data_IF_647844426720
#
_entry.id   IF_647844426720
#
_cell.length_a   1.000
_cell.length_b   1.000
_cell.length_c   1.000
_cell.angle_alpha   90.00
_cell.angle_beta   90.00
_cell.angle_gamma   90.00
#
_symmetry.space_group_name_H-M   'P 1'
#
loop_
_entity.id
_entity.type
_entity.pdbx_description
1 polymer ?
#
# COMPACT_ATOMS: atom_id res chain seq x y z
N UNK A 1 27.47 -7.93 6.35
CA UNK A 1 26.85 -7.33 7.41
C UNK A 1 25.93 -5.75 6.13
N UNK A 2 26.37 -5.24 4.90
CA UNK A 2 25.54 -3.94 4.58
C UNK A 2 24.68 -5.07 3.71
N UNK A 3 24.65 -6.25 3.15
CA UNK A 3 23.49 -7.09 2.79
C UNK A 3 22.07 -7.51 3.95
N UNK A 4 22.35 -7.51 4.77
CA UNK A 4 21.90 -7.61 5.88
C UNK A 4 21.00 -6.43 6.17
N UNK A 5 21.77 -5.64 6.43
CA UNK A 5 20.83 -3.68 6.37
C UNK A 5 20.17 -3.57 4.91
N UNK A 6 20.82 -3.83 4.02
CA UNK A 6 20.24 -3.65 2.75
C UNK A 6 18.60 -4.25 2.99
N UNK A 7 18.48 -5.44 3.04
CA UNK A 7 17.64 -6.64 3.08
C UNK A 7 15.96 -6.02 4.23
N UNK A 8 16.83 -4.96 5.13
CA UNK A 8 15.95 -4.72 5.97
C UNK A 8 15.16 -3.44 5.25
N UNK A 9 15.67 -2.49 4.03
CA UNK A 9 14.99 -1.62 3.60
C UNK A 9 14.03 -1.78 3.10
N UNK A 10 13.02 -2.82 3.01
CA UNK A 10 11.78 -2.94 2.08
C UNK A 10 10.86 -2.89 3.36
N UNK A 11 11.29 -3.22 4.73
CA UNK A 11 10.07 -3.31 5.64
C UNK A 11 10.19 -1.79 5.86
N UNK A 12 11.21 -1.02 6.11
CA UNK A 12 11.39 0.73 6.53
C UNK A 12 10.40 1.59 5.45
N UNK A 13 10.55 0.99 4.17
CA UNK A 13 9.85 1.65 3.33
C UNK A 13 8.69 1.78 2.92
N UNK A 14 7.71 0.14 3.78
CA UNK A 14 6.73 -0.23 3.92
C UNK A 14 6.33 0.82 5.04
N UNK A 15 6.71 0.54 5.93
CA UNK A 15 6.14 1.39 7.22
C UNK A 15 5.51 2.91 7.02
N UNK A 16 7.28 3.81 5.98
CA UNK A 16 6.65 4.89 5.70
C UNK A 16 5.64 4.82 4.50
N UNK A 17 5.68 4.84 3.79
CA UNK A 17 4.56 4.52 2.82
C UNK A 17 3.26 4.10 3.29
N UNK A 18 3.33 3.11 3.92
CA UNK A 18 1.49 2.68 4.17
C UNK A 18 1.07 3.44 5.67
N UNK A 19 2.08 3.73 6.42
CA UNK A 19 1.58 5.05 7.18
C UNK A 19 0.79 5.81 6.54
N UNK A 20 1.47 6.76 5.54
CA UNK A 20 0.39 7.55 5.06
C UNK A 20 -0.62 7.14 4.42
N UNK A 21 -0.75 5.87 3.31
CA UNK A 21 -2.11 5.29 3.18
C UNK A 21 -2.78 4.99 3.77
N UNK A 22 -2.55 4.32 5.43
CA UNK A 22 -3.35 4.56 5.88
C UNK A 22 -3.82 4.97 6.91
N UNK A 23 -3.33 6.67 7.24
CA UNK A 23 -4.40 7.89 7.70
C UNK A 23 -5.29 8.19 6.32
N UNK A 24 -4.67 8.08 5.76
CA UNK A 24 -5.59 8.24 3.95
C UNK A 24 -7.42 7.35 4.29
N UNK A 25 -7.02 6.53 4.44
CA UNK A 25 -8.17 5.62 4.55
C UNK A 25 -8.60 5.96 6.29
N UNK A 26 -7.99 5.85 6.92
CA UNK A 26 -8.51 5.94 8.37
C UNK A 26 -9.19 7.50 8.46
N UNK A 27 -8.69 8.41 8.13
CA UNK A 27 -9.05 9.89 7.89
C UNK A 27 -9.62 10.57 7.66
N UNK A 28 -9.33 9.84 5.87
CA UNK A 28 -10.18 10.79 4.65
C UNK A 28 -10.52 9.31 3.98
N UNK A 29 -11.65 8.69 3.76
CA UNK A 29 -12.13 7.74 3.14
C UNK A 29 -12.55 8.05 1.52
N UNK A 30 -13.06 9.12 1.53
CA UNK A 30 -13.92 9.72 0.38
C UNK A 30 -12.16 10.02 -0.83
N UNK A 31 -11.14 10.05 -0.39
CA UNK A 31 -10.09 10.00 -1.34
C UNK A 31 -10.00 8.26 -1.67
N UNK A 32 -10.80 7.26 -0.37
CA UNK A 32 -10.07 6.05 -1.25
C UNK A 32 -11.81 5.47 -2.27
N UNK A 33 -12.46 6.27 -1.93
CA UNK A 33 -13.86 5.87 -2.98
C UNK A 33 -14.70 7.12 -2.75
N UNK A 34 -14.60 7.74 -3.90
CA UNK A 34 -16.15 9.17 -3.91
C UNK A 34 -17.43 8.75 -3.02
N UNK A 35 -17.68 9.32 -2.59
CA UNK A 35 -19.14 9.60 -2.08
C UNK A 35 -19.61 8.34 -0.94
N UNK A 36 -18.54 8.21 -0.17
CA UNK A 36 -18.75 6.25 0.31
C UNK A 36 -19.76 6.60 1.37
N UNK A 37 -21.10 5.46 1.68
CA UNK A 37 -21.97 5.42 2.79
C UNK A 37 -20.97 5.40 3.94
N UNK A 38 -21.77 5.39 5.27
CA UNK A 38 -21.28 5.11 6.35
C UNK A 38 -20.80 3.85 6.76
N UNK A 39 -21.36 2.73 5.94
CA UNK A 39 -21.10 1.12 6.50
C UNK A 39 -19.56 1.24 5.66
N UNK A 40 -19.42 1.80 4.26
CA UNK A 40 -18.52 1.78 3.42
C UNK A 40 -16.98 2.58 3.93
N UNK A 41 -17.28 3.50 4.96
CA UNK A 41 -16.45 4.37 5.47
C UNK A 41 -15.82 3.41 6.26
N UNK A 42 -16.55 2.49 7.35
CA UNK A 42 -16.40 1.45 8.22
C UNK A 42 -14.94 0.44 7.62
N UNK A 43 -15.14 0.31 6.05
CA UNK A 43 -14.50 -1.27 5.90
C UNK A 43 -13.25 -0.35 5.19
N UNK A 44 -13.53 1.05 4.81
CA UNK A 44 -11.79 1.98 4.33
C UNK A 44 -11.12 1.81 5.43
N UNK A 45 -11.65 2.38 7.07
CA UNK A 45 -11.39 2.49 8.33
C UNK A 45 -10.54 1.06 8.69
N UNK A 46 -11.05 0.12 8.06
CA UNK A 46 -10.88 -1.10 8.65
C UNK A 46 -9.60 -1.65 7.75
N UNK A 47 -9.42 -1.29 6.40
CA UNK A 47 -8.45 -1.68 5.59
C UNK A 47 -7.17 -0.60 6.25
N UNK A 48 -7.46 0.45 6.27
CA UNK A 48 -6.34 2.03 7.03
C UNK A 48 -5.62 0.89 8.38
N UNK A 49 -6.52 0.09 9.03
CA UNK A 49 -6.22 -0.37 10.68
C UNK A 49 -5.38 -1.36 10.03
N UNK A 50 -5.31 -2.60 9.19
CA UNK A 50 -4.92 -3.79 8.70
C UNK A 50 -3.57 -2.97 7.75
N UNK A 51 -3.44 -2.34 7.40
CA UNK A 51 -2.14 -1.22 6.92
C UNK A 51 -1.43 -1.06 8.25
N UNK A 52 -1.74 -0.57 9.47
CA UNK A 52 -1.18 0.15 10.47
C UNK A 52 -0.57 -1.25 11.10
N UNK A 53 -1.18 -2.38 10.73
CA UNK A 53 -0.84 -3.90 11.89
C UNK A 53 -0.09 -4.52 10.92
N UNK A 54 0.03 -4.28 9.70
CA UNK A 54 1.49 -5.08 8.52
C UNK A 54 2.57 -3.80 9.17
N UNK A 55 2.26 -2.62 9.56
CA UNK A 55 3.68 -1.92 9.87
C UNK A 55 3.91 -2.55 11.58
N UNK A 56 3.40 -2.81 12.27
CA UNK A 56 3.53 -2.94 13.24
C UNK A 56 4.48 -4.47 13.38
N UNK A 57 4.08 -5.16 12.30
CA UNK A 57 4.65 -6.18 12.06
C UNK A 57 6.22 -6.21 11.66
N UNK A 58 6.20 -5.06 10.35
CA UNK A 58 7.93 -4.67 9.79
C UNK A 58 8.42 -4.13 10.56
N UNK A 59 8.07 -3.21 11.74
CA UNK A 59 8.84 -2.55 12.86
C UNK A 59 9.32 -3.47 13.85
N UNK A 60 8.65 -4.80 14.00
CA UNK A 60 9.17 -6.43 14.86
C UNK A 60 10.15 -6.58 14.04
N UNK A 61 9.97 -7.04 12.68
CA UNK A 61 11.68 -7.51 11.74
C UNK A 61 12.54 -6.21 11.57
N UNK A 62 12.07 -5.30 11.67
CA UNK A 62 13.16 -4.08 11.94
C UNK A 62 13.95 -4.01 12.74
N UNK A 63 13.48 -4.36 13.98
CA UNK A 63 13.76 -4.20 15.21
C UNK A 63 14.62 -5.63 15.79
N UNK A 64 14.69 -6.56 15.09
CA UNK A 64 15.54 -8.07 15.69
C UNK A 64 16.11 -8.19 14.53
N UNK A 65 17.14 -9.34 14.69
CA UNK A 65 18.08 -9.37 13.32
C UNK A 65 17.39 -10.63 12.07
N UNK A 66 17.78 -9.79 10.74
CA UNK A 66 17.14 -10.82 9.87
C UNK A 66 17.83 -12.21 9.48
N UNK A 67 16.35 -13.31 9.40
CA UNK A 67 16.44 -14.80 9.84
C UNK A 67 15.57 -15.23 8.33
N UNK A 68 14.96 -16.24 8.60
CA UNK A 68 14.26 -17.05 7.68
C UNK A 68 12.61 -16.67 7.63
N UNK A 69 12.42 -16.06 9.33
CA UNK A 69 10.80 -15.82 9.26
C UNK A 69 11.22 -14.70 8.81
N UNK A 70 12.05 -13.48 8.68
CA UNK A 70 12.28 -11.59 8.03
C UNK A 70 11.74 -12.67 6.18
N UNK A 71 12.36 -13.43 5.76
CA UNK A 71 12.49 -14.44 4.27
C UNK A 71 11.08 -14.15 4.31
N UNK A 72 10.27 -15.01 4.62
CA UNK A 72 8.85 -15.81 4.50
C UNK A 72 7.83 -14.49 4.74
N UNK A 73 7.97 -13.80 6.09
CA UNK A 73 7.14 -12.28 5.98
C UNK A 73 7.44 -11.42 4.62
N UNK A 74 8.44 -11.28 3.81
CA UNK A 74 8.73 -10.30 2.95
C UNK A 74 8.38 -11.21 1.85
N UNK A 75 7.82 -12.54 1.91
CA UNK A 75 7.37 -13.13 0.52
C UNK A 75 6.13 -12.96 0.84
N UNK A 76 5.43 -13.00 1.92
CA UNK A 76 3.88 -12.59 2.08
C UNK A 76 3.97 -11.17 1.90
N UNK A 77 4.85 -10.14 2.23
CA UNK A 77 4.59 -9.00 1.93
C UNK A 77 4.60 -8.43 0.84
N UNK A 78 5.33 -9.33 0.13
CA UNK A 78 5.15 -9.23 -1.92
C UNK A 78 4.02 -9.41 -2.19
N UNK A 79 2.92 -10.64 -2.00
CA UNK A 79 1.91 -10.93 -2.38
C UNK A 79 1.26 -9.64 -1.62
N UNK A 80 0.93 -9.42 -0.75
CA UNK A 80 0.28 -8.28 -0.61
C UNK A 80 0.30 -6.87 -1.77
N UNK A 81 1.82 -6.84 -1.89
CA UNK A 81 1.62 -5.48 -2.73
C UNK A 81 1.14 -5.72 -4.46
N UNK A 82 0.45 -7.33 -4.72
CA UNK A 82 0.14 -7.41 -5.58
C UNK A 82 -1.64 -6.76 -5.68
N UNK A 83 -2.17 -6.44 -4.79
CA UNK A 83 -3.56 -6.15 -4.30
C UNK A 83 -3.37 -4.58 -4.41
N UNK A 84 -2.92 -3.50 -4.21
CA UNK A 84 -3.06 -2.30 -4.47
C UNK A 84 -1.67 -2.56 -6.27
N UNK A 85 -1.85 -3.18 -6.76
CA UNK A 85 -0.77 -3.28 -8.31
C UNK A 85 -2.04 -2.89 -9.26
N UNK A 86 -2.91 -4.18 -8.51
CA UNK A 86 -3.92 -4.74 -9.65
C UNK A 86 -4.75 -3.60 -9.31
N UNK A 87 -5.43 -2.96 -8.40
CA UNK A 87 -5.85 -1.66 -8.04
C UNK A 87 -5.92 -0.62 -8.94
N UNK A 88 -4.70 -0.30 -8.73
CA UNK A 88 -4.32 0.53 -9.28
C UNK A 88 -4.27 0.94 -11.21
N UNK A 89 -3.74 -1.05 -11.55
CA UNK A 89 -3.90 -1.12 -13.07
C UNK A 89 -5.35 -0.97 -13.47
N UNK A 90 -6.25 -1.24 -12.99
CA UNK A 90 -7.77 -1.15 -12.87
C UNK A 90 -8.22 0.03 -12.76
N UNK A 91 -7.85 0.73 -12.34
CA UNK A 91 -8.12 2.20 -12.70
C UNK A 91 -6.93 3.20 -13.71
N UNK A 92 -5.72 2.38 -14.09
CA UNK A 92 -5.55 2.98 -15.16
C UNK A 92 -6.17 2.77 -16.72
N UNK A 93 -6.94 1.43 -16.89
CA UNK A 93 -7.31 0.52 -17.65
C UNK A 93 -8.88 0.84 -18.10
N UNK A 94 -9.69 1.23 -16.84
CA UNK A 94 -10.77 0.95 -16.53
C UNK A 94 -10.85 2.40 -15.73
N UNK A 95 -11.26 4.01 -16.34
CA UNK A 95 -11.23 4.74 -15.90
C UNK A 95 -13.04 5.26 -15.38
N UNK A 96 -13.45 4.71 -15.57
CA UNK A 96 -15.06 4.16 -15.47
C UNK A 96 -15.04 4.01 -13.84
N UNK A 97 -14.26 3.34 -13.24
CA UNK A 97 -14.46 2.83 -12.04
C UNK A 97 -13.99 3.66 -10.82
N UNK A 98 -13.19 4.77 -11.36
CA UNK A 98 -13.15 5.95 -10.51
C UNK A 98 -14.53 7.08 -11.01
N UNK A 99 -15.64 6.63 -11.37
CA UNK A 99 -16.61 7.45 -11.35
C UNK A 99 -16.56 8.67 -12.00
N UNK A 100 -16.02 8.16 -13.34
CA UNK A 100 -16.22 9.73 -13.79
C UNK A 100 -17.16 9.75 -15.05
N UNK A 101 -18.43 9.93 -14.15
CA UNK A 101 -19.20 10.61 -15.63
C UNK A 101 -18.70 12.17 -15.54
N UNK A 102 -18.30 12.32 -16.80
CA UNK A 102 -18.20 14.38 -16.84
C UNK A 102 -19.66 15.35 -16.29
N UNK A 103 -19.27 15.42 -14.87
CA UNK A 103 -19.97 16.66 -14.17
C UNK A 103 -19.07 17.82 -13.98
N UNK A 104 -19.38 18.82 -14.88
CA UNK A 104 -19.11 19.75 -14.22
C UNK A 104 -18.30 20.47 -13.17
N UNK A 105 -17.07 20.31 -12.93
CA UNK A 105 -15.71 21.60 -12.32
C UNK A 105 -16.04 21.14 -10.76
N UNK A 106 -16.01 20.07 -10.41
CA UNK A 106 -15.56 19.47 -9.14
C UNK A 106 -14.16 18.73 -9.28
N UNK A 107 -12.94 19.22 -8.59
CA UNK A 107 -11.26 18.47 -8.70
C UNK A 107 -11.60 17.32 -8.02
N UNK A 108 -12.10 16.03 -8.51
CA UNK A 108 -11.58 15.12 -7.72
C UNK A 108 -10.20 14.78 -6.82
N UNK A 109 -10.40 15.11 -6.12
CA UNK A 109 -8.87 15.19 -5.19
C UNK A 109 -8.52 13.85 -5.61
N UNK A 110 -7.47 13.11 -6.23
CA UNK A 110 -6.81 12.08 -6.90
C UNK A 110 -5.55 11.86 -5.69
N UNK A 111 -6.07 10.57 -5.28
CA UNK A 111 -5.24 9.73 -4.18
C UNK A 111 -3.60 10.37 -4.70
N UNK A 112 -2.43 11.11 -3.70
CA UNK A 112 -1.61 11.44 -4.11
C UNK A 112 -0.25 10.71 -5.24
N UNK A 113 -0.42 11.80 -6.13
CA UNK A 113 0.25 11.19 -7.10
C UNK A 113 -0.34 9.90 -8.30
N UNK A 114 -1.65 9.96 -8.33
CA UNK A 114 -2.31 9.44 -9.37
C UNK A 114 -2.33 8.03 -9.22
N UNK A 115 -3.05 7.21 -10.07
CA UNK A 115 -3.17 5.38 -10.79
C UNK A 115 -1.35 5.01 -10.89
N UNK A 116 -1.15 5.86 -11.85
CA UNK A 116 0.53 5.60 -12.82
C UNK A 116 1.53 5.91 -11.10
N UNK A 117 1.14 6.62 -10.49
CA UNK A 117 2.18 6.38 -9.38
C UNK A 117 2.23 5.58 -8.39
N UNK A 118 0.74 5.48 -7.91
CA UNK A 118 0.43 4.30 -7.16
C UNK A 118 0.97 2.92 -7.63
N UNK A 119 0.75 2.37 -8.88
CA UNK A 119 1.29 1.26 -9.25
C UNK A 119 2.36 0.92 -9.49
N UNK A 120 4.09 2.45 -9.67
CA UNK A 120 4.95 2.29 -9.65
C UNK A 120 5.27 1.84 -8.38
N UNK A 121 5.04 2.82 -7.22
CA UNK A 121 5.14 2.63 -5.94
C UNK A 121 5.38 1.15 -5.94
N UNK A 122 3.78 1.16 -5.58
CA UNK A 122 3.96 -0.51 -5.05
C UNK A 122 4.46 -1.88 -5.81
N UNK A 123 4.77 -1.65 -7.13
CA UNK A 123 5.62 -2.47 -8.07
C UNK A 123 7.26 -2.80 -7.48
N UNK A 124 7.55 -1.03 -7.47
CA UNK A 124 8.88 -1.15 -6.36
C UNK A 124 8.28 -2.11 -5.34
N UNK A 125 8.25 -1.61 -4.78
CA UNK A 125 7.68 -2.32 -2.78
C UNK A 125 8.20 -3.98 -3.61
N UNK A 126 6.76 -4.30 -4.90
CA UNK A 126 6.66 -5.94 -4.64
C UNK A 126 8.29 -6.27 -5.01
N UNK A 127 9.07 -5.91 -5.84
CA UNK A 127 10.53 -6.58 -6.45
C UNK A 127 10.85 -6.44 -5.24
N UNK A 128 11.15 -5.10 -4.13
CA UNK A 128 12.51 -5.06 -3.07
C UNK A 128 11.81 -6.27 -1.95
N UNK A 129 10.50 -6.77 -1.34
CA UNK A 129 9.86 -7.75 -0.88
C UNK A 129 10.43 -8.93 -1.40
N UNK A 130 10.24 -8.88 -2.56
CA UNK A 130 10.57 -10.29 -3.61
C UNK A 130 12.01 -10.80 -3.13
N UNK A 131 13.17 -9.25 -3.39
CA UNK A 131 14.06 -9.70 -3.58
C UNK A 131 14.81 -9.74 -2.29
N UNK A 132 14.35 -9.17 -1.12
CA UNK A 132 14.62 -9.47 0.59
C UNK A 132 14.57 -11.09 0.61
N UNK A 133 12.93 -11.56 -0.04
CA UNK A 133 12.49 -12.84 0.58
C UNK A 133 13.80 -14.15 -0.32
N UNK A 134 14.27 -13.68 -1.35
CA UNK A 134 15.32 -14.78 -1.47
C UNK A 134 17.00 -14.51 -1.00
N UNK A 135 17.11 -13.33 -0.21
CA UNK A 135 18.69 -13.19 0.55
C UNK A 135 18.82 -14.43 1.69
#
# INVERSE_FOLDING_TARGET
>A
MPLLLAAKLPFLLHIAIETAAAYSFILKPANQLPSPSPAAQLVLQSFGGLLLSTNLTCLILVARPFDETSRLVAAALAFWHVWPCWRAYVRLTRPEVDGTRTHKGEVVRKTLGGPAAHLAVHAGMFLLFAGAALV
#
